data_IF_020073202572
#
_entry.id   IF_020073202572
#
_cell.length_a   1.000
_cell.length_b   1.000
_cell.length_c   1.000
_cell.angle_alpha   90.00
_cell.angle_beta   90.00
_cell.angle_gamma   90.00
#
_symmetry.space_group_name_H-M   'P 1'
#
loop_
_entity.id
_entity.type
_entity.pdbx_description
1 polymer ?
#
# COMPACT_ATOMS: atom_id res chain seq x y z
N UNK A 1 -13.92 -12.85 -11.59
CA UNK A 1 -13.08 -11.66 -10.52
C UNK A 1 -13.32 -10.84 -11.94
N UNK A 2 -13.40 -9.36 -11.84
CA UNK A 2 -13.37 -8.14 -13.03
C UNK A 2 -11.86 -7.36 -13.08
N UNK A 3 -10.54 -7.69 -14.25
CA UNK A 3 -9.66 -7.04 -13.78
C UNK A 3 -9.37 -5.50 -14.62
N UNK A 4 -8.98 -4.92 -13.90
CA UNK A 4 -9.05 -3.36 -14.64
C UNK A 4 -7.88 -3.51 -15.44
N UNK A 5 -8.40 -3.05 -16.89
CA UNK A 5 -7.19 -3.40 -17.42
C UNK A 5 -6.44 -1.93 -18.43
N UNK A 6 -4.84 -2.32 -18.20
CA UNK A 6 -3.47 -1.54 -18.48
C UNK A 6 -2.89 -1.71 -19.96
N UNK A 7 -3.80 -1.52 -20.66
CA UNK A 7 -3.43 -1.47 -21.85
C UNK A 7 -2.71 -0.71 -22.47
N UNK A 8 -2.17 0.32 -22.28
CA UNK A 8 -0.40 1.48 -22.30
C UNK A 8 -0.20 1.59 -21.24
N UNK A 9 1.24 1.83 -21.68
CA UNK A 9 2.08 2.37 -20.90
C UNK A 9 1.67 3.07 -19.56
N UNK A 10 2.37 3.57 -18.27
CA UNK A 10 1.60 4.71 -17.28
C UNK A 10 2.51 5.33 -17.15
N UNK A 11 3.60 5.60 -17.85
CA UNK A 11 4.21 6.63 -17.87
C UNK A 11 4.46 7.54 -19.32
N UNK A 12 4.27 6.82 -20.62
CA UNK A 12 4.51 7.30 -21.72
C UNK A 12 3.20 7.11 -22.71
N UNK A 13 2.10 6.49 -22.45
CA UNK A 13 0.70 6.19 -23.12
C UNK A 13 0.97 5.15 -24.22
N UNK A 14 2.42 4.84 -24.14
CA UNK A 14 2.23 4.07 -25.83
C UNK A 14 1.87 3.09 -25.45
N UNK A 15 1.18 1.74 -26.86
CA UNK A 15 0.34 0.78 -26.38
C UNK A 15 1.19 -0.45 -26.90
N UNK A 16 2.39 0.12 -27.15
CA UNK A 16 3.61 -1.34 -27.50
C UNK A 16 4.15 -1.92 -26.53
N UNK A 17 2.92 -3.25 -25.90
CA UNK A 17 3.43 -3.74 -24.69
C UNK A 17 3.55 -5.09 -25.20
N UNK A 18 4.98 -5.30 -24.63
CA UNK A 18 5.26 -7.07 -24.98
C UNK A 18 5.04 -7.83 -23.31
N UNK A 19 4.52 -8.87 -23.36
CA UNK A 19 4.75 -10.00 -22.36
C UNK A 19 5.53 -10.59 -21.92
N UNK A 20 6.03 -10.11 -20.69
CA UNK A 20 7.06 -10.55 -20.38
C UNK A 20 6.55 -11.99 -18.94
N UNK A 21 5.76 -11.95 -18.65
CA UNK A 21 5.00 -12.76 -17.64
C UNK A 21 3.73 -13.23 -17.96
N UNK A 22 3.10 -14.14 -17.85
CA UNK A 22 1.44 -14.29 -17.30
C UNK A 22 1.53 -15.69 -16.53
N UNK A 23 1.76 -15.60 -15.12
CA UNK A 23 1.20 -16.64 -14.35
C UNK A 23 0.09 -16.37 -13.24
N UNK A 24 -0.78 -17.85 -13.32
CA UNK A 24 -2.15 -17.75 -12.32
C UNK A 24 -0.82 -17.49 -10.53
N UNK A 25 -1.62 -16.70 -10.07
CA UNK A 25 -1.27 -16.77 -8.14
C UNK A 25 -2.12 -15.96 -7.37
N UNK A 26 -1.74 -16.65 -6.21
CA UNK A 26 -2.67 -16.35 -5.20
C UNK A 26 -2.94 -14.66 -4.66
N UNK A 27 -3.97 -14.45 -4.38
CA UNK A 27 -3.91 -12.94 -4.26
C UNK A 27 -3.43 -12.62 -3.00
N UNK A 28 -4.20 -13.65 -2.46
CA UNK A 28 -3.42 -13.60 -0.27
C UNK A 28 -2.44 -14.69 -0.35
N UNK A 29 -1.28 -14.41 0.76
CA UNK A 29 -0.35 -15.17 0.62
C UNK A 29 -0.43 -15.21 2.72
N UNK A 30 -0.53 -16.13 3.33
CA UNK A 30 -0.26 -16.58 4.79
C UNK A 30 -0.23 -17.64 4.87
N UNK A 31 0.06 -17.93 6.01
CA UNK A 31 0.08 -19.14 6.82
C UNK A 31 -1.40 -19.38 7.27
N UNK A 32 -2.00 -20.09 6.53
CA UNK A 32 -3.36 -20.53 7.29
C UNK A 32 -3.03 -22.08 7.49
N UNK A 33 -4.70 -22.84 8.29
CA UNK A 33 -4.74 -23.86 8.29
C UNK A 33 -5.88 -24.84 7.17
N UNK A 34 -6.18 -23.75 6.81
CA UNK A 34 -7.35 -23.84 5.55
C UNK A 34 -7.15 -24.60 4.49
N UNK A 35 -7.97 -25.08 3.84
CA UNK A 35 -7.30 -25.82 2.60
C UNK A 35 -7.21 -25.01 1.50
N UNK A 36 -6.14 -25.40 0.59
CA UNK A 36 -6.22 -24.46 -0.79
C UNK A 36 -7.22 -24.53 -1.47
N UNK A 37 -7.89 -25.07 -1.84
CA UNK A 37 -8.60 -25.23 -2.29
C UNK A 37 -10.02 -24.09 -2.58
N UNK A 38 -9.89 -23.37 -1.37
CA UNK A 38 -10.75 -21.55 -1.81
C UNK A 38 -9.54 -20.79 -1.90
N UNK A 39 -8.38 -20.73 -2.11
CA UNK A 39 -7.75 -19.98 -2.29
C UNK A 39 -8.25 -18.95 -3.74
N UNK A 40 -8.01 -18.06 -3.55
CA UNK A 40 -8.42 -16.75 -4.66
C UNK A 40 -6.98 -16.60 -5.19
N UNK A 41 -7.12 -17.39 -7.07
CA UNK A 41 -6.57 -17.12 -7.78
C UNK A 41 -6.72 -15.79 -8.71
N UNK A 42 -5.37 -15.01 -8.78
CA UNK A 42 -5.52 -13.81 -9.78
C UNK A 42 -4.21 -14.13 -11.07
N UNK A 43 -4.43 -13.58 -11.81
CA UNK A 43 -2.94 -13.44 -13.16
C UNK A 43 -2.47 -12.28 -12.60
N UNK A 44 -0.94 -12.80 -12.68
CA UNK A 44 0.27 -11.77 -12.52
C UNK A 44 0.47 -11.74 -13.89
N UNK A 45 0.34 -10.89 -14.32
CA UNK A 45 0.28 -10.04 -15.64
C UNK A 45 1.10 -9.12 -16.53
N UNK A 46 2.61 -9.41 -16.57
CA UNK A 46 4.00 -8.30 -16.60
C UNK A 46 3.90 -8.52 -17.80
N UNK A 47 3.78 -6.87 -18.22
CA UNK A 47 4.25 -6.26 -19.42
C UNK A 47 5.60 -5.35 -19.30
N UNK A 48 6.26 -5.03 -20.55
CA UNK A 48 6.81 -4.25 -20.95
C UNK A 48 6.89 -3.28 -21.80
N UNK A 49 7.51 -2.13 -21.82
CA UNK A 49 7.23 -1.03 -22.84
C UNK A 49 8.01 -1.78 -23.78
N UNK A 50 8.62 -1.44 -24.97
CA UNK A 50 9.61 -1.63 -25.39
C UNK A 50 10.36 -0.50 -26.39
N UNK A 51 9.62 1.02 -25.60
CA UNK A 51 9.83 1.91 -26.44
C UNK A 51 10.98 2.50 -24.45
N UNK A 52 10.21 2.41 -23.74
CA UNK A 52 11.03 2.88 -22.58
C UNK A 52 11.60 1.88 -21.61
N UNK A 53 11.41 0.83 -21.66
CA UNK A 53 11.41 -0.28 -20.76
C UNK A 53 11.02 -0.45 -19.49
N UNK A 54 10.18 0.61 -19.24
CA UNK A 54 9.01 0.29 -18.01
C UNK A 54 8.50 -1.13 -17.87
N UNK A 55 8.39 -1.66 -16.92
CA UNK A 55 7.56 -3.07 -16.54
C UNK A 55 6.57 -2.33 -15.47
N UNK A 56 5.38 -3.13 -16.16
CA UNK A 56 3.74 -2.91 -15.51
C UNK A 56 3.15 -4.14 -15.32
N UNK A 57 1.78 -4.43 -14.47
CA UNK A 57 0.91 -5.22 -14.66
C UNK A 57 0.19 -4.56 -15.53
N UNK A 58 -0.28 -5.58 -16.47
CA UNK A 58 -0.93 -5.23 -17.33
C UNK A 58 -2.41 -5.41 -16.80
N UNK A 59 -2.94 -6.47 -15.78
CA UNK A 59 -4.26 -6.48 -15.44
C UNK A 59 -3.86 -6.36 -13.99
N UNK A 60 -5.08 -5.13 -13.30
CA UNK A 60 -4.46 -5.24 -11.90
C UNK A 60 -6.09 -5.66 -10.82
N UNK A 61 -5.85 -6.43 -9.88
CA UNK A 61 -6.92 -6.54 -8.99
C UNK A 61 -7.53 -5.35 -8.36
N UNK A 62 -8.24 -5.45 -8.49
CA UNK A 62 -9.79 -4.13 -7.64
C UNK A 62 -9.19 -3.92 -6.31
N UNK A 63 -9.37 -2.43 -6.26
CA UNK A 63 -8.57 -2.20 -4.72
C UNK A 63 -9.88 -3.04 -3.38
N UNK A 64 -10.80 -2.98 -3.92
CA UNK A 64 -12.07 -3.24 -2.86
C UNK A 64 -11.49 -5.14 -2.30
N UNK A 65 -10.88 -5.89 -3.33
CA UNK A 65 -10.76 -7.19 -3.26
C UNK A 65 -9.58 -7.09 -2.42
N UNK A 66 -8.36 -6.52 -3.23
CA UNK A 66 -7.33 -6.26 -2.40
C UNK A 66 -7.03 -6.08 -0.81
N UNK A 67 -7.68 -4.98 -0.15
CA UNK A 67 -8.10 -4.55 0.63
C UNK A 67 -8.96 -5.07 1.42
N UNK A 68 -10.37 -5.60 0.81
CA UNK A 68 -11.10 -6.47 2.04
C UNK A 68 -11.09 -6.41 3.42
N UNK A 69 -9.78 -7.41 3.61
CA UNK A 69 -9.87 -7.77 5.05
C UNK A 69 -8.34 -7.31 5.74
N UNK A 70 -8.32 -5.97 5.03
CA UNK A 70 -7.02 -4.77 5.80
C UNK A 70 -5.81 -5.67 5.27
N UNK A 71 -4.73 -4.86 4.59
CA UNK A 71 -3.46 -5.76 4.82
C UNK A 71 -2.73 -4.87 5.76
N UNK A 72 -2.69 -5.52 7.18
CA UNK A 72 -1.94 -5.03 8.52
C UNK A 72 -0.37 -5.72 7.41
N UNK A 73 0.38 -4.75 7.30
CA UNK A 73 1.50 -5.04 6.82
C UNK A 73 2.41 -5.76 8.47
N UNK A 74 2.05 -5.87 9.45
CA UNK A 74 2.21 -6.29 10.45
C UNK A 74 3.82 -5.54 10.74
N UNK A 75 4.07 -4.48 10.71
CA UNK A 75 5.09 -3.83 11.71
C UNK A 75 5.38 -4.27 12.92
N UNK A 76 5.83 -5.49 12.42
CA UNK A 76 6.49 -6.60 13.92
C UNK A 76 7.92 -6.86 13.79
N UNK A 77 8.40 -6.65 15.10
CA UNK A 77 9.62 -6.95 15.57
C UNK A 77 10.41 -5.62 15.30
N UNK A 78 11.75 -5.73 16.12
CA UNK A 78 12.81 -4.50 16.30
C UNK A 78 12.73 -4.16 15.15
N UNK A 79 13.39 -4.75 14.29
CA UNK A 79 13.59 -3.77 12.77
C UNK A 79 12.28 -2.96 12.26
N UNK A 80 11.60 -2.98 12.50
CA UNK A 80 10.13 -2.37 11.72
C UNK A 80 10.11 -1.37 12.88
N UNK A 81 10.39 -1.23 14.34
CA UNK A 81 9.88 -0.43 15.62
C UNK A 81 11.32 0.82 15.68
N UNK A 82 12.47 0.11 14.81
CA UNK A 82 13.46 1.06 14.68
C UNK A 82 13.26 2.10 13.30
N UNK A 83 13.14 1.22 12.49
CA UNK A 83 12.88 2.21 10.88
C UNK A 83 11.60 2.97 11.19
N UNK A 84 10.63 2.51 11.64
CA UNK A 84 9.33 3.80 12.29
C UNK A 84 10.29 4.85 13.23
N UNK A 85 10.46 4.24 13.89
CA UNK A 85 11.62 5.44 14.92
C UNK A 85 12.46 6.05 14.20
N UNK A 86 13.24 5.72 13.70
CA UNK A 86 14.17 6.76 12.42
C UNK A 86 13.26 7.44 11.52
N UNK A 87 12.70 6.71 11.07
CA UNK A 87 11.68 8.11 10.04
C UNK A 87 11.04 9.10 10.97
N UNK A 88 10.24 8.62 12.18
CA UNK A 88 9.61 9.91 12.70
C UNK A 88 11.07 10.79 13.34
N UNK A 89 11.99 10.51 13.42
CA UNK A 89 12.95 11.60 13.95
C UNK A 89 13.41 12.02 12.42
N UNK A 90 13.53 11.62 11.33
CA UNK A 90 13.85 12.64 9.97
C UNK A 90 12.47 13.43 9.92
N UNK A 91 11.49 13.30 9.89
CA UNK A 91 10.33 13.94 9.89
C UNK A 91 9.91 15.16 10.42
N UNK A 92 10.52 14.96 12.21
CA UNK A 92 10.02 15.75 12.71
C UNK A 92 11.48 16.89 12.46
N UNK A 93 12.17 16.77 11.95
CA UNK A 93 13.41 17.49 12.04
C UNK A 93 12.86 18.49 11.20
N UNK A 94 11.90 18.34 10.28
CA UNK A 94 11.72 19.55 9.23
C UNK A 94 10.49 20.57 10.02
N UNK A 95 10.50 19.96 11.26
CA UNK A 95 9.23 21.36 11.62
C UNK A 95 8.21 21.26 11.31
N UNK A 96 7.25 20.19 10.74
CA UNK A 96 5.98 20.18 10.33
C UNK A 96 4.88 20.59 10.79
N UNK A 97 3.99 21.45 10.43
CA UNK A 97 2.89 21.18 11.19
C UNK A 97 1.63 20.93 10.63
N UNK A 98 1.91 20.27 9.36
CA UNK A 98 0.45 19.72 9.02
C UNK A 98 0.97 18.44 7.97
N UNK A 99 0.68 17.14 8.37
CA UNK A 99 1.32 16.00 7.33
C UNK A 99 0.41 15.09 6.98
N UNK A 100 0.50 14.83 5.69
CA UNK A 100 -0.74 14.09 5.23
C UNK A 100 0.03 12.69 4.59
N UNK A 101 -0.36 11.69 5.53
CA UNK A 101 -0.15 10.21 5.36
C UNK A 101 -1.15 9.69 4.40
N UNK A 102 -0.52 8.83 3.18
CA UNK A 102 -1.53 7.69 2.95
C UNK A 102 -0.62 6.35 3.01
N UNK A 103 -1.71 5.62 2.86
CA UNK A 103 -1.40 4.26 3.55
C UNK A 103 -1.28 4.22 4.74
N UNK A 104 -1.56 4.92 5.81
CA UNK A 104 -0.73 4.95 7.41
C UNK A 104 -1.11 3.30 8.21
N UNK A 105 -2.05 2.65 7.68
CA UNK A 105 -2.10 1.68 8.65
C UNK A 105 -2.74 1.73 9.89
N UNK A 106 -1.98 1.15 10.81
CA UNK A 106 -2.16 1.22 12.05
C UNK A 106 -1.66 2.71 12.76
N UNK A 107 -1.29 3.80 12.25
CA UNK A 107 -0.86 5.45 12.45
C UNK A 107 0.73 5.01 13.33
N UNK A 108 1.43 3.95 13.20
CA UNK A 108 2.55 4.19 14.65
C UNK A 108 3.30 5.46 13.69
N UNK A 109 3.45 5.90 12.87
CA UNK A 109 4.42 7.05 12.14
C UNK A 109 3.75 7.97 12.63
N UNK A 110 2.48 8.06 12.61
CA UNK A 110 2.07 9.21 12.79
C UNK A 110 2.23 9.18 14.95
N UNK A 111 1.79 8.16 15.81
CA UNK A 111 1.92 7.97 16.96
C UNK A 111 3.52 8.62 17.75
N UNK A 112 4.64 8.31 16.96
CA UNK A 112 6.12 8.47 17.07
C UNK A 112 6.05 10.14 16.90
N UNK A 113 5.81 10.66 15.72
CA UNK A 113 5.85 12.07 15.49
C UNK A 113 5.38 13.12 16.35
N UNK A 114 3.97 12.83 16.76
CA UNK A 114 3.04 13.38 17.47
C UNK A 114 3.46 13.79 19.00
N UNK A 115 4.23 11.82 19.08
CA UNK A 115 4.54 12.03 21.11
C UNK A 115 6.22 12.53 21.16
N UNK A 116 6.69 12.78 19.79
CA UNK A 116 8.23 13.32 19.88
C UNK A 116 7.74 15.19 19.55
N UNK A 117 6.73 15.47 18.68
CA UNK A 117 5.96 16.67 18.94
C UNK A 117 4.53 16.97 18.34
N UNK A 118 4.03 17.69 19.68
CA UNK A 118 2.51 17.92 19.88
C UNK A 118 2.03 18.62 18.75
N UNK A 119 3.06 19.72 18.42
CA UNK A 119 1.98 20.68 17.77
C UNK A 119 1.95 20.39 15.90
N UNK A 120 2.17 18.69 16.12
CA UNK A 120 1.88 18.24 14.08
C UNK A 120 0.58 17.88 14.40
N UNK A 121 0.00 18.56 13.31
CA UNK A 121 -1.47 18.23 12.83
C UNK A 121 -1.95 16.90 11.78
N UNK A 122 -1.80 16.02 12.37
CA UNK A 122 -1.89 14.53 11.15
C UNK A 122 -2.90 13.99 10.66
N UNK A 123 -2.93 13.84 9.34
CA UNK A 123 -4.40 13.34 8.84
C UNK A 123 -3.97 12.07 8.17
N UNK A 124 -4.36 10.76 8.08
CA UNK A 124 -4.05 9.50 7.67
C UNK A 124 -5.15 9.20 6.54
N UNK A 125 -5.29 9.06 5.02
CA UNK A 125 -5.87 8.57 4.21
C UNK A 125 -5.67 6.92 4.00
N UNK A 126 -6.26 6.14 4.27
CA UNK A 126 -6.16 4.44 4.67
C UNK A 126 -8.04 4.08 4.49
N UNK A 127 -7.81 3.10 3.41
CA UNK A 127 -9.12 2.28 3.41
C UNK A 127 -9.54 1.41 4.91
N UNK A 128 -8.88 1.02 5.44
CA UNK A 128 -8.83 0.08 7.01
C UNK A 128 -8.06 0.41 7.86
N UNK A 129 -8.39 1.81 8.13
CA UNK A 129 -7.30 2.57 9.26
C UNK A 129 -8.30 1.80 10.73
N UNK A 130 -7.40 2.02 11.56
CA UNK A 130 -7.14 1.17 12.86
C UNK A 130 -7.03 3.09 14.04
N UNK A 131 -8.30 3.07 14.08
CA UNK A 131 -8.06 4.77 14.67
C UNK A 131 -8.22 4.64 15.80
N UNK A 132 -6.68 4.39 16.66
CA UNK A 132 -6.63 3.98 17.59
C UNK A 132 -6.00 5.74 18.49
N UNK A 133 -5.31 6.64 17.88
CA UNK A 133 -4.93 7.86 17.86
C UNK A 133 -6.01 8.81 18.17
N UNK A 134 -7.11 9.60 19.07
CA UNK A 134 -8.22 10.17 18.86
C UNK A 134 -6.79 12.20 18.06
N UNK A 135 -5.72 12.19 18.38
CA UNK A 135 -4.71 13.50 18.22
C UNK A 135 -4.84 12.89 16.21
N UNK A 136 -4.75 11.99 15.64
CA UNK A 136 -4.78 11.56 14.62
C UNK A 136 -6.04 11.83 13.51
N UNK A 137 -6.38 12.61 12.32
CA UNK A 137 -7.51 12.46 11.92
C UNK A 137 -7.68 11.41 10.73
N UNK A 138 -8.13 10.56 10.83
CA UNK A 138 -8.55 9.28 9.76
C UNK A 138 -9.47 9.70 8.59
N UNK A 139 -9.02 9.29 7.63
CA UNK A 139 -9.86 9.03 6.19
C UNK A 139 -10.33 7.85 5.82
N UNK A 140 -11.30 7.25 6.08
CA UNK A 140 -11.06 6.15 5.62
C UNK A 140 -11.80 6.21 3.55
N UNK A 141 -10.63 6.21 3.52
CA UNK A 141 -10.68 6.20 1.33
C UNK A 141 -9.58 5.18 0.97
N UNK A 142 -9.60 4.96 -0.32
CA UNK A 142 -8.52 4.95 -1.02
C UNK A 142 -8.14 6.71 -1.53
N UNK A 143 -6.59 6.56 -1.65
CA UNK A 143 -6.48 8.15 -2.37
C UNK A 143 -6.40 7.98 -3.81
N UNK A 144 -7.30 8.82 -4.45
CA UNK A 144 -7.53 8.76 -5.93
C UNK A 144 -7.25 10.17 -6.29
#
# INVERSE_FOLDING_TARGET
MRYIQRNKCIISDDDNLETLSNIKYPIFCGCTEEDMSDDMLANEYIVISKKYGVIQLKELIPLEILYKNGHDSGAIGGIWMEHHKQFSDFVVKFNPKNVLEIGGGNGILADNCINNNNNISWTIIEPNPNENNNKVKYIKSFFN
#
